data_IF_061502218732
#
_entry.id   IF_061502218732
#
_cell.length_a   1.000
_cell.length_b   1.000
_cell.length_c   1.000
_cell.angle_alpha   90.00
_cell.angle_beta   90.00
_cell.angle_gamma   90.00
#
_symmetry.space_group_name_H-M   'P 1'
#
loop_
_entity.id
_entity.type
_entity.pdbx_description
1 polymer ?
#
# COMPACT_ATOMS: atom_id res chain seq x y z
N UNK A 1 -17.11 -4.04 14.22
CA UNK A 1 -16.17 -3.58 14.89
C UNK A 1 -16.20 -4.31 16.34
N UNK A 2 -16.95 -4.06 17.15
CA UNK A 2 -16.54 -5.10 18.64
C UNK A 2 -16.54 -6.34 18.52
N UNK A 3 -16.91 -7.02 17.62
CA UNK A 3 -16.95 -8.25 17.97
C UNK A 3 -15.27 -8.55 17.77
N UNK A 4 -14.97 -7.81 16.32
CA UNK A 4 -13.51 -8.01 15.92
C UNK A 4 -12.62 -7.48 17.41
N UNK A 5 -13.06 -6.59 17.53
CA UNK A 5 -11.99 -6.24 18.61
C UNK A 5 -11.90 -7.18 19.60
N UNK A 6 -13.25 -7.55 20.13
CA UNK A 6 -13.06 -8.96 21.06
C UNK A 6 -12.41 -9.96 20.85
N UNK A 7 -12.57 -10.23 19.52
CA UNK A 7 -11.65 -11.44 19.01
C UNK A 7 -10.26 -11.48 19.21
N UNK A 8 -9.98 -10.23 18.27
CA UNK A 8 -8.20 -10.14 18.42
C UNK A 8 -7.81 -9.39 19.68
N UNK A 9 -8.69 -9.14 20.84
CA UNK A 9 -8.24 -8.77 22.15
C UNK A 9 -7.84 -10.07 22.83
N UNK A 10 -8.68 -11.40 22.53
CA UNK A 10 -8.53 -12.32 23.41
C UNK A 10 -7.16 -13.29 23.05
N UNK A 11 -6.80 -13.01 21.72
CA UNK A 11 -5.42 -13.30 21.40
C UNK A 11 -5.87 -15.00 20.43
N UNK A 12 -7.15 -15.53 20.54
CA UNK A 12 -7.61 -16.14 19.43
C UNK A 12 -7.00 -16.41 18.21
N UNK A 13 -6.76 -17.80 17.89
CA UNK A 13 -6.62 -18.08 17.11
C UNK A 13 -7.52 -19.31 16.05
N UNK A 14 -8.83 -18.62 15.33
CA UNK A 14 -9.63 -19.52 15.17
C UNK A 14 -9.11 -20.65 14.06
N UNK A 15 -8.46 -20.27 13.48
CA UNK A 15 -7.62 -21.28 12.77
C UNK A 15 -7.34 -22.68 13.69
N UNK A 16 -6.81 -22.64 14.28
CA UNK A 16 -5.97 -23.60 15.88
C UNK A 16 -7.30 -24.21 16.59
N UNK A 17 -8.63 -24.08 16.15
CA UNK A 17 -9.71 -24.46 17.01
C UNK A 17 -10.06 -25.84 15.84
N UNK A 18 -10.23 -26.97 16.40
CA UNK A 18 -10.04 -27.99 15.38
C UNK A 18 -11.77 -28.55 15.11
N UNK A 19 -12.82 -27.36 15.71
CA UNK A 19 -14.19 -27.23 14.83
C UNK A 19 -14.12 -26.82 13.65
N UNK A 20 -13.74 -25.19 13.77
CA UNK A 20 -13.28 -24.36 12.89
C UNK A 20 -12.47 -24.40 11.53
N UNK A 21 -11.15 -25.45 11.95
CA UNK A 21 -10.45 -26.00 11.16
C UNK A 21 -11.12 -27.04 9.98
N UNK A 22 -12.16 -27.76 10.65
CA UNK A 22 -13.14 -28.74 9.82
C UNK A 22 -14.01 -28.58 9.83
N UNK A 23 -14.89 -27.75 9.94
CA UNK A 23 -16.15 -27.41 9.54
C UNK A 23 -16.16 -26.07 8.59
N UNK A 24 -15.39 -24.88 8.61
CA UNK A 24 -15.40 -23.86 8.65
C UNK A 24 -14.67 -23.06 7.18
N UNK A 25 -14.78 -23.66 6.39
CA UNK A 25 -13.68 -23.25 5.26
C UNK A 25 -14.12 -21.90 4.87
N UNK A 26 -14.38 -20.63 5.68
CA UNK A 26 -14.28 -19.43 5.55
C UNK A 26 -12.89 -18.59 4.65
N UNK A 27 -13.47 -18.05 3.45
CA UNK A 27 -12.33 -17.14 3.44
C UNK A 27 -12.78 -15.83 3.28
N UNK A 28 -11.80 -14.71 3.92
CA UNK A 28 -12.02 -13.41 3.95
C UNK A 28 -11.64 -12.88 2.59
N UNK A 29 -11.77 -12.55 1.84
CA UNK A 29 -11.12 -11.46 1.15
C UNK A 29 -11.27 -10.20 1.51
N UNK A 30 -10.22 -9.18 0.98
CA UNK A 30 -10.28 -7.40 1.34
C UNK A 30 -9.49 -7.20 0.41
N UNK A 31 -9.25 -6.26 0.26
CA UNK A 31 -8.52 -4.98 -0.36
C UNK A 31 -7.88 -4.37 0.31
N UNK A 32 -6.11 -4.80 0.04
CA UNK A 32 -5.09 -4.04 1.51
C UNK A 32 -4.66 -2.92 1.00
N UNK A 33 -4.80 -2.67 -0.20
CA UNK A 33 -4.48 -1.00 -1.03
C UNK A 33 -4.94 -1.66 -2.06
N UNK A 34 -4.97 -0.56 -3.27
CA UNK A 34 -5.94 -0.30 -4.19
C UNK A 34 -4.85 -1.22 -5.11
N UNK A 35 -5.81 -1.96 -5.58
CA UNK A 35 -5.39 -3.21 -6.50
C UNK A 35 -4.95 -4.31 -6.20
N UNK A 36 -4.79 -4.31 -4.34
CA UNK A 36 -3.94 -5.61 -4.45
C UNK A 36 -4.70 -5.98 -3.35
N UNK A 37 -5.56 -6.97 -3.97
CA UNK A 37 -6.39 -7.79 -2.97
C UNK A 37 -6.11 -9.03 -2.61
N UNK A 38 -6.23 -9.38 -1.11
CA UNK A 38 -5.68 -10.43 -0.49
C UNK A 38 -6.77 -11.39 0.23
N UNK A 39 -6.86 -12.72 -0.21
CA UNK A 39 -7.76 -13.76 0.48
C UNK A 39 -6.87 -14.67 1.34
N UNK A 40 -7.27 -14.54 2.91
CA UNK A 40 -6.77 -15.48 3.76
C UNK A 40 -8.04 -16.27 4.05
N UNK A 41 -7.82 -17.19 5.33
CA UNK A 41 -8.32 -18.02 5.71
C UNK A 41 -9.06 -17.33 7.38
N UNK A 42 -10.07 -17.46 7.67
CA UNK A 42 -9.80 -17.33 9.43
C UNK A 42 -8.72 -17.26 10.45
N UNK A 43 -8.04 -16.44 9.98
CA UNK A 43 -6.67 -16.35 11.37
C UNK A 43 -6.87 -15.18 11.60
N UNK A 44 -5.76 -14.75 12.56
CA UNK A 44 -5.44 -13.93 13.31
C UNK A 44 -5.11 -12.86 12.57
N UNK A 45 -4.50 -13.33 11.15
CA UNK A 45 -3.88 -11.80 10.28
C UNK A 45 -5.33 -11.34 9.74
N UNK A 46 -6.35 -11.85 9.22
CA UNK A 46 -7.07 -11.66 8.72
C UNK A 46 -8.18 -10.87 9.40
N UNK A 47 -8.42 -11.16 10.60
CA UNK A 47 -8.92 -10.69 11.74
C UNK A 47 -8.75 -9.26 11.83
N UNK A 48 -7.29 -9.23 12.33
CA UNK A 48 -6.21 -7.76 12.19
C UNK A 48 -6.64 -6.68 11.13
N UNK A 49 -6.49 -7.83 9.78
CA UNK A 49 -6.40 -6.30 8.76
C UNK A 49 -7.62 -5.53 8.82
N UNK A 50 -8.55 -6.97 9.07
CA UNK A 50 -10.39 -6.75 8.68
C UNK A 50 -10.36 -5.35 9.64
N UNK A 51 -10.12 -5.40 11.06
CA UNK A 51 -10.09 -4.80 11.96
C UNK A 51 -9.44 -3.33 11.81
N UNK A 52 -8.50 -3.29 11.16
CA UNK A 52 -7.64 -2.37 10.54
C UNK A 52 -8.00 -1.70 9.66
N UNK A 53 -8.81 -2.05 8.44
CA UNK A 53 -9.48 -2.02 7.70
C UNK A 53 -10.65 -0.96 8.04
N UNK A 54 -12.00 -1.44 9.02
CA UNK A 54 -12.91 -0.82 9.91
C UNK A 54 -12.01 0.78 10.88
N UNK A 55 -11.44 0.56 11.71
CA UNK A 55 -10.57 1.94 11.93
C UNK A 55 -10.34 3.01 11.12
N UNK A 56 -9.25 2.27 9.93
CA UNK A 56 -9.40 3.82 8.85
C UNK A 56 -10.15 4.03 8.45
N UNK A 57 -11.57 3.32 7.63
CA UNK A 57 -12.59 3.73 7.12
C UNK A 57 -13.54 4.46 8.62
N UNK A 58 -13.18 4.38 9.39
CA UNK A 58 -13.92 5.62 10.74
C UNK A 58 -12.96 6.69 10.77
N UNK A 59 -11.67 6.80 9.66
CA UNK A 59 -10.96 7.70 10.37
C UNK A 59 -9.76 7.76 11.70
N UNK A 60 -9.89 6.74 12.03
CA UNK A 60 -8.91 6.20 13.65
C UNK A 60 -7.56 5.88 12.80
N UNK A 61 -6.90 6.39 11.74
CA UNK A 61 -5.48 5.10 11.37
C UNK A 61 -4.57 5.03 12.58
N UNK A 62 -4.73 5.98 13.81
CA UNK A 62 -3.71 5.57 14.80
C UNK A 62 -4.33 4.36 15.27
N UNK A 63 -5.55 3.25 15.44
CA UNK A 63 -5.80 2.61 16.06
C UNK A 63 -5.28 1.12 14.84
N UNK A 64 -5.85 1.43 13.72
CA UNK A 64 -5.61 0.61 12.76
C UNK A 64 -3.88 0.56 12.63
N UNK A 65 -2.92 1.21 12.74
CA UNK A 65 -1.72 0.78 12.87
C UNK A 65 -1.59 -0.10 14.30
N UNK A 66 -2.09 0.37 15.36
CA UNK A 66 -2.15 -0.56 16.88
C UNK A 66 -2.32 -1.59 16.52
N UNK A 67 -3.06 -2.56 15.89
CA UNK A 67 -3.61 -3.36 15.32
C UNK A 67 -2.69 -4.47 14.47
N UNK A 68 -2.68 -3.57 13.62
CA UNK A 68 -1.38 -4.44 12.46
C UNK A 68 -0.07 -4.32 13.30
N UNK A 69 0.30 -3.65 13.76
CA UNK A 69 1.94 -3.60 14.37
C UNK A 69 2.21 -5.02 15.40
N UNK A 70 0.60 -5.22 15.91
CA UNK A 70 0.63 -6.88 16.71
C UNK A 70 0.59 -7.71 15.94
N UNK A 71 0.47 -7.63 14.79
CA UNK A 71 0.60 -8.89 13.61
C UNK A 71 2.18 -9.41 13.47
N UNK A 72 1.97 -10.60 12.57
CA UNK A 72 2.84 -11.23 12.58
C UNK A 72 3.54 -10.41 10.91
N UNK A 73 4.80 -10.23 10.95
CA UNK A 73 5.43 -9.67 9.98
C UNK A 73 5.46 -10.09 8.50
N UNK A 74 4.66 -9.68 7.59
CA UNK A 74 4.84 -10.46 6.37
C UNK A 74 4.63 -9.08 5.16
N UNK A 75 5.22 -9.25 4.26
CA UNK A 75 4.25 -8.81 2.88
C UNK A 75 3.16 -7.94 3.03
N UNK A 76 1.95 -8.37 3.99
CA UNK A 76 0.66 -7.82 3.74
C UNK A 76 0.61 -6.68 4.55
N UNK A 77 1.01 -7.10 5.88
CA UNK A 77 1.22 -6.61 6.93
C UNK A 77 2.04 -4.92 6.55
N UNK A 78 3.27 -5.34 6.02
CA UNK A 78 4.09 -4.13 5.91
C UNK A 78 3.49 -3.35 4.84
N UNK A 79 2.68 -3.67 3.72
CA UNK A 79 1.95 -2.86 2.85
C UNK A 79 0.70 -2.08 3.58
N UNK A 80 0.44 -2.92 4.53
CA UNK A 80 -1.58 -2.17 5.22
C UNK A 80 -0.43 -0.89 6.24
N UNK A 81 0.65 -1.60 6.87
CA UNK A 81 1.36 -0.29 7.55
C UNK A 81 1.89 0.33 7.07
N UNK A 82 2.44 0.25 5.46
CA UNK A 82 3.34 1.58 4.82
C UNK A 82 2.04 2.74 4.42
N UNK A 83 0.60 2.29 4.14
CA UNK A 83 -0.21 3.12 3.81
C UNK A 83 -0.50 3.47 4.89
N UNK A 84 -1.31 3.40 5.81
CA UNK A 84 -1.50 3.87 7.23
C UNK A 84 -0.17 5.10 7.53
N UNK A 85 0.80 4.66 7.70
CA UNK A 85 1.80 5.33 7.77
C UNK A 85 2.26 6.47 7.19
N UNK A 86 1.65 6.24 6.00
CA UNK A 86 1.81 7.88 4.34
C UNK A 86 0.43 8.22 4.84
N UNK A 87 -0.81 7.87 5.45
CA UNK A 87 -2.18 9.06 5.74
C UNK A 87 -1.53 9.62 7.03
N UNK A 88 -0.70 8.92 8.45
CA UNK A 88 -0.59 9.71 9.02
C UNK A 88 0.59 10.69 9.05
N UNK A 89 1.08 10.65 8.02
CA UNK A 89 2.37 11.52 7.24
C UNK A 89 3.60 10.80 8.43
N UNK A 90 3.89 9.56 8.82
CA UNK A 90 4.61 8.59 9.36
C UNK A 90 5.69 8.19 8.41
N UNK A 91 6.70 9.56 7.08
CA UNK A 91 7.29 9.13 6.59
C UNK A 91 8.67 8.40 6.94
N UNK A 92 9.16 8.47 7.86
CA UNK A 92 10.54 7.37 8.40
C UNK A 92 10.23 5.80 8.56
N UNK A 93 8.72 6.09 9.02
CA UNK A 93 8.17 4.37 9.34
C UNK A 93 8.30 3.51 8.32
N UNK A 94 7.47 4.13 7.36
CA UNK A 94 7.32 3.96 5.94
C UNK A 94 9.07 3.29 5.02
N UNK A 95 10.21 4.25 5.58
CA UNK A 95 11.08 3.85 4.77
C UNK A 95 11.35 2.59 5.47
N UNK A 96 11.64 2.61 6.84
CA UNK A 96 11.51 1.61 7.35
C UNK A 96 11.33 0.09 6.91
N UNK A 97 9.43 0.16 7.53
CA UNK A 97 9.16 -1.06 7.08
C UNK A 97 8.90 -1.51 5.63
N UNK A 98 9.60 -0.70 4.58
CA UNK A 98 9.55 -0.80 3.11
C UNK A 98 11.06 -1.06 3.25
N UNK A 99 11.87 -1.18 4.11
CA UNK A 99 13.57 -1.37 3.80
C UNK A 99 13.77 -2.57 3.13
N UNK A 100 15.04 -2.72 1.83
CA UNK A 100 15.50 -4.03 1.60
C UNK A 100 14.10 -4.84 1.26
N UNK A 101 12.85 -4.93 0.33
CA UNK A 101 12.03 -5.48 -0.07
C UNK A 101 12.12 -5.47 -1.81
N UNK A 102 12.33 -6.70 -1.78
CA UNK A 102 12.60 -6.99 -3.22
C UNK A 102 10.88 -6.88 -4.02
N UNK A 103 11.36 -6.39 -5.14
CA UNK A 103 10.39 -6.23 -6.22
C UNK A 103 9.50 -7.77 -6.96
N UNK A 104 9.21 -8.58 -6.61
CA UNK A 104 8.71 -9.87 -6.66
C UNK A 104 7.29 -9.97 -7.12
N UNK A 105 6.56 -9.31 -6.89
CA UNK A 105 4.90 -9.10 -7.24
C UNK A 105 4.38 -8.00 -7.20
N UNK A 106 3.03 -7.73 -7.16
CA UNK A 106 2.51 -6.49 -7.19
C UNK A 106 2.55 -5.95 -5.77
N UNK A 107 2.16 -6.88 -5.05
CA UNK A 107 2.09 -6.35 -3.34
C UNK A 107 3.62 -5.68 -3.25
N UNK A 108 4.93 -6.49 -3.25
CA UNK A 108 6.29 -5.61 -3.44
C UNK A 108 6.27 -4.67 -3.70
N UNK A 109 5.95 -4.20 -5.39
CA UNK A 109 6.17 -3.16 -6.19
C UNK A 109 5.32 -1.99 -6.01
N UNK A 110 4.15 -2.21 -4.96
CA UNK A 110 3.37 -1.36 -4.08
C UNK A 110 4.06 -0.74 -3.34
N UNK A 111 4.78 -1.62 -2.37
CA UNK A 111 5.83 -1.33 -1.56
C UNK A 111 6.92 -0.23 -1.37
N UNK A 112 7.34 -0.68 -2.54
CA UNK A 112 8.32 0.37 -3.84
C UNK A 112 7.80 1.60 -3.82
N UNK A 113 6.59 1.80 -3.88
CA UNK A 113 5.96 3.13 -4.77
C UNK A 113 5.54 3.31 -3.31
N UNK A 114 5.44 3.29 -2.20
CA UNK A 114 4.90 3.58 -1.04
C UNK A 114 6.23 4.26 -0.82
N UNK A 115 7.69 3.28 -0.58
CA UNK A 115 8.88 4.24 -0.31
C UNK A 115 8.95 5.11 -0.92
N UNK A 116 8.79 5.37 -2.33
CA UNK A 116 9.13 6.64 -3.02
C UNK A 116 8.48 7.76 -2.82
N UNK A 117 7.20 7.41 -2.10
CA UNK A 117 6.17 8.53 -1.92
C UNK A 117 7.04 9.15 -0.86
N UNK A 118 7.05 7.96 0.50
CA UNK A 118 7.82 9.01 1.61
C UNK A 118 9.16 9.23 1.39
N UNK A 119 10.32 8.39 0.64
CA UNK A 119 11.43 9.66 0.51
C UNK A 119 11.06 10.98 -0.42
N UNK A 120 10.38 11.12 -1.06
CA UNK A 120 9.81 12.47 -1.66
C UNK A 120 9.50 13.09 -0.52
N UNK A 121 8.61 12.69 0.00
CA UNK A 121 8.50 13.79 1.48
C UNK A 121 9.15 14.15 2.79
N UNK A 122 9.92 13.24 2.52
CA UNK A 122 11.45 13.78 3.06
C UNK A 122 12.42 14.28 2.18
N UNK A 123 12.30 14.54 1.26
CA UNK A 123 13.40 15.88 0.73
C UNK A 123 14.10 14.92 -0.07
N UNK A 124 13.95 13.56 -0.04
CA UNK A 124 14.99 12.75 -0.84
C UNK A 124 14.98 12.18 -2.12
N UNK A 125 15.26 13.00 -3.23
CA UNK A 125 14.38 12.96 -4.36
C UNK A 125 15.11 11.77 -5.43
N UNK A 126 16.72 11.76 -5.21
CA UNK A 126 17.11 11.03 -6.00
C UNK A 126 16.65 9.44 -5.20
N UNK A 127 16.67 9.05 -4.05
CA UNK A 127 16.67 7.94 -3.66
C UNK A 127 14.57 7.62 -3.50
N UNK A 128 13.76 8.38 -3.69
CA UNK A 128 12.50 8.35 -4.27
C UNK A 128 12.32 7.92 -5.43
N UNK A 129 13.02 8.85 -6.82
CA UNK A 129 13.55 8.02 -7.76
C UNK A 129 13.56 6.54 -8.46
N UNK A 130 14.67 6.19 -7.90
CA UNK A 130 15.21 5.06 -7.29
C UNK A 130 14.11 3.98 -7.20
N UNK A 131 13.62 4.05 -6.10
CA UNK A 131 12.58 3.63 -5.63
C UNK A 131 10.95 3.22 -6.67
N UNK A 132 10.78 4.35 -7.28
CA UNK A 132 9.47 4.22 -8.05
C UNK A 132 10.04 3.42 -9.46
N UNK A 133 11.58 3.98 -10.03
CA UNK A 133 12.05 2.82 -10.98
C UNK A 133 12.45 1.43 -11.16
N UNK A 134 12.42 0.63 -9.37
CA UNK A 134 12.28 -0.34 -9.06
C UNK A 134 10.95 -1.03 -9.30
N UNK A 135 9.91 -0.34 -8.79
CA UNK A 135 8.49 -0.76 -8.89
C UNK A 135 8.15 -0.61 -10.38
N UNK A 136 8.37 -0.23 -11.34
CA UNK A 136 8.79 0.22 -12.57
C UNK A 136 9.18 -0.91 -13.33
N UNK A 137 10.28 -1.60 -12.70
CA UNK A 137 11.13 -2.67 -13.75
C UNK A 137 10.18 -3.72 -14.44
N UNK A 138 9.33 -4.38 -13.71
CA UNK A 138 8.65 -5.25 -14.50
C UNK A 138 7.26 -4.63 -15.26
N UNK A 139 6.63 -5.05 -16.10
CA UNK A 139 6.03 -4.34 -17.03
C UNK A 139 4.79 -5.46 -17.16
N UNK A 140 4.97 -6.60 -15.94
CA UNK A 140 3.61 -7.59 -16.13
C UNK A 140 3.25 -7.53 -14.59
N UNK A 141 3.95 -6.15 -13.97
CA UNK A 141 2.35 -5.76 -12.86
C UNK A 141 1.12 -4.78 -13.38
N UNK A 142 0.22 -5.08 -12.41
CA UNK A 142 -0.93 -4.44 -12.32
C UNK A 142 -0.84 -3.26 -13.05
N UNK A 143 -1.43 -2.57 -14.20
CA UNK A 143 -1.70 -1.17 -14.49
C UNK A 143 -2.00 -0.39 -13.74
N UNK A 144 -2.52 -0.63 -12.73
CA UNK A 144 -3.03 0.43 -11.76
C UNK A 144 -1.81 0.94 -11.12
N UNK A 145 -1.13 -0.30 -10.50
CA UNK A 145 0.33 0.03 -9.80
C UNK A 145 1.01 0.55 -10.48
N UNK A 146 1.25 0.39 -11.66
CA UNK A 146 1.98 0.95 -12.66
C UNK A 146 1.80 2.15 -12.88
N UNK A 147 0.31 2.83 -13.18
CA UNK A 147 -0.05 3.93 -13.06
C UNK A 147 0.93 4.78 -11.98
N UNK A 148 0.25 3.97 -10.70
CA UNK A 148 -0.18 4.50 -9.39
C UNK A 148 1.53 5.65 -9.65
N UNK A 149 2.60 4.07 -9.85
CA UNK A 149 4.60 4.65 -9.39
C UNK A 149 4.67 5.93 -10.77
N UNK A 150 4.25 5.45 -12.05
CA UNK A 150 4.36 6.41 -12.70
C UNK A 150 3.90 8.12 -12.36
N UNK A 151 2.31 8.21 -11.89
CA UNK A 151 2.10 9.49 -10.94
C UNK A 151 2.41 9.83 -10.21
N UNK A 152 2.84 8.97 -9.09
CA UNK A 152 4.17 9.44 -8.19
C UNK A 152 5.28 9.85 -8.17
N UNK A 153 5.56 9.30 -9.50
CA UNK A 153 7.03 9.85 -9.66
C UNK A 153 7.36 11.27 -10.70
N UNK A 154 6.20 11.25 -11.62
CA UNK A 154 5.81 12.19 -11.92
C UNK A 154 5.56 13.29 -11.02
N UNK A 155 4.95 13.45 -9.52
CA UNK A 155 5.00 14.73 -8.58
C UNK A 155 6.41 14.86 -8.08
N UNK A 156 7.32 13.54 -8.18
CA UNK A 156 8.50 13.60 -7.66
C UNK A 156 9.61 14.56 -8.36
N UNK A 157 9.22 14.40 -9.79
CA UNK A 157 10.11 15.53 -11.03
C UNK A 157 9.46 16.65 -10.74
N UNK A 158 8.09 16.83 -10.97
CA UNK A 158 7.45 18.25 -10.52
C UNK A 158 8.10 18.64 -9.51
N UNK A 159 8.20 17.66 -7.81
CA UNK A 159 8.72 18.96 -6.92
C UNK A 159 10.30 19.45 -6.99
N UNK A 160 11.09 18.45 -7.79
CA UNK A 160 12.39 18.77 -8.74
C UNK A 160 12.57 20.22 -9.94
N UNK A 161 11.49 20.57 -10.33
CA UNK A 161 11.42 21.58 -11.52
C UNK A 161 11.66 20.68 -12.61
N UNK A 162 11.52 19.52 -12.56
CA UNK A 162 12.03 18.38 -14.09
C UNK A 162 11.02 18.76 -14.55
N UNK A 163 9.57 19.55 -14.76
CA UNK A 163 8.76 19.03 -15.54
C UNK A 163 8.63 18.60 -16.93
N UNK A 164 9.38 19.07 -17.98
CA UNK A 164 9.68 17.76 -18.91
C UNK A 164 9.96 15.97 -18.69
N UNK A 165 10.35 15.90 -17.80
CA UNK A 165 10.13 14.48 -17.17
C UNK A 165 9.01 13.58 -16.75
N UNK A 166 8.53 14.60 -16.04
CA UNK A 166 7.36 14.65 -15.05
C UNK A 166 5.85 14.47 -16.26
N UNK A 167 6.09 15.23 -17.51
CA UNK A 167 5.15 15.48 -18.53
C UNK A 167 4.92 13.77 -18.84
N UNK A 168 6.34 13.47 -19.67
CA UNK A 168 6.34 12.17 -20.07
C UNK A 168 5.82 10.79 -19.52
N UNK A 169 6.25 11.08 -18.50
CA UNK A 169 5.49 9.88 -17.24
C UNK A 169 3.83 9.99 -17.01
N UNK A 170 2.93 11.26 -17.14
CA UNK A 170 1.54 11.48 -17.03
C UNK A 170 1.44 10.64 -18.40
N UNK A 171 2.02 11.55 -19.97
CA UNK A 171 1.49 11.16 -21.05
C UNK A 171 1.82 9.14 -21.18
N UNK A 172 2.55 9.06 -20.22
CA UNK A 172 2.68 6.98 -20.79
C UNK A 172 0.93 6.75 -20.42
N UNK A 173 0.44 7.08 -18.89
CA UNK A 173 -0.48 7.22 -17.86
C UNK A 173 -1.47 7.14 -19.22
N UNK A 174 -1.88 8.48 -19.64
CA UNK A 174 -2.63 8.81 -20.96
C UNK A 174 -2.86 8.16 -21.77
N UNK A 175 -1.70 7.16 -22.50
CA UNK A 175 -1.68 6.57 -23.48
C UNK A 175 -2.26 5.37 -23.03
N UNK A 176 -2.17 4.56 -21.99
CA UNK A 176 -2.53 3.36 -21.34
C UNK A 176 -4.51 3.37 -20.78
N UNK A 177 -4.78 4.59 -20.11
CA UNK A 177 -5.67 5.15 -19.61
C UNK A 177 -6.19 6.46 -19.11
N UNK A 178 -6.43 7.39 -20.29
CA UNK A 178 -7.02 8.53 -19.94
C UNK A 178 -8.06 9.14 -18.72
N UNK A 179 -8.48 8.20 -17.89
CA UNK A 179 -9.44 8.56 -17.04
C UNK A 179 -8.69 7.93 -15.61
N UNK A 180 -7.54 7.89 -15.77
CA UNK A 180 -6.79 7.42 -14.36
C UNK A 180 -7.02 8.61 -13.37
N UNK A 181 -7.43 7.93 -12.16
CA UNK A 181 -7.45 9.23 -11.03
C UNK A 181 -6.39 10.06 -11.08
N UNK A 182 -6.47 11.78 -10.60
CA UNK A 182 -5.05 12.29 -10.33
C UNK A 182 -4.59 12.88 -11.61
N UNK A 183 -4.59 12.26 -12.89
CA UNK A 183 -3.97 12.39 -13.83
C UNK A 183 -3.91 13.96 -14.57
N UNK A 184 -5.55 14.45 -14.46
CA UNK A 184 -5.88 15.35 -14.98
C UNK A 184 -5.14 16.72 -14.07
N UNK A 185 -5.10 16.53 -12.89
CA UNK A 185 -4.81 17.55 -12.43
C UNK A 185 -3.27 17.67 -12.04
N UNK A 186 -2.08 16.17 -12.27
CA UNK A 186 -1.16 16.55 -12.75
C UNK A 186 -0.50 16.82 -13.61
N UNK A 187 -1.49 16.61 -15.09
CA UNK A 187 -0.50 17.43 -15.95
C UNK A 187 -1.41 19.10 -15.82
N UNK A 188 -2.14 19.91 -15.35
CA UNK A 188 -2.51 20.71 -15.11
C UNK A 188 -1.70 21.51 -14.34
N UNK A 189 -1.25 21.12 -13.08
CA UNK A 189 -0.08 21.37 -12.07
C UNK A 189 1.39 21.54 -13.07
N UNK A 190 1.74 21.13 -14.27
CA UNK A 190 2.72 21.25 -15.08
C UNK A 190 2.33 22.74 -15.91
N UNK A 191 1.67 23.17 -16.41
CA UNK A 191 1.18 23.94 -17.01
C UNK A 191 1.29 25.57 -16.83
#
# INVERSE_FOLDING_TARGET
GQLLEWVFGTGAEPAHDPFIAKYVQLQVGFEVSPGVRVTSGLDRQAIGLALAELYQSAGRPELAIGVVEQLDPNQISALSLAELYCETERFEDVVEVTNSVPNEDDATALLCCFRGVALRELGMYEASRAAFKEALKSKKREAVIRHRALLERARCYEAEGKRGMARKDLERIMAEDSSYAGLREALAALD
#
